data_IF_228478191826
#
_entry.id   IF_228478191826
#
_cell.length_a   1.000
_cell.length_b   1.000
_cell.length_c   1.000
_cell.angle_alpha   90.00
_cell.angle_beta   90.00
_cell.angle_gamma   90.00
#
_symmetry.space_group_name_H-M   'P 1'
#
loop_
_entity.id
_entity.type
_entity.pdbx_description
1 polymer ?
#
# COMPACT_ATOMS: atom_id res chain seq x y z
N UNK A 1 6.97 -26.27 -7.76
CA UNK A 1 6.24 -24.66 -7.17
C UNK A 1 7.66 -24.28 -6.88
N UNK A 2 7.55 -23.09 -7.00
CA UNK A 2 8.32 -22.10 -6.66
C UNK A 2 8.01 -21.18 -5.26
N UNK A 3 8.74 -20.40 -4.59
CA UNK A 3 8.23 -19.60 -3.45
C UNK A 3 9.13 -18.47 -3.60
N UNK A 4 8.66 -17.29 -3.34
CA UNK A 4 9.12 -16.18 -3.37
C UNK A 4 9.51 -15.56 -1.76
N UNK A 5 10.74 -14.51 -1.73
CA UNK A 5 10.60 -13.54 -0.56
C UNK A 5 10.37 -12.34 -0.81
N UNK A 6 9.19 -11.71 0.02
CA UNK A 6 9.19 -10.64 0.04
C UNK A 6 9.05 -9.82 1.99
N UNK A 7 9.98 -8.47 1.87
CA UNK A 7 9.95 -7.88 2.95
C UNK A 7 9.28 -6.34 2.87
N UNK A 8 8.57 -5.85 3.66
CA UNK A 8 7.57 -4.65 3.62
C UNK A 8 7.79 -4.08 5.04
N UNK A 9 7.76 -2.53 5.00
CA UNK A 9 8.17 -1.66 6.10
C UNK A 9 6.23 -0.91 5.94
N UNK A 10 5.38 -1.74 5.70
CA UNK A 10 3.79 -1.30 5.79
C UNK A 10 3.65 -0.75 7.11
N UNK A 11 2.97 -0.03 7.62
CA UNK A 11 2.65 0.77 8.59
C UNK A 11 3.94 0.72 10.04
N UNK A 12 4.83 0.02 9.68
CA UNK A 12 6.14 0.44 10.15
C UNK A 12 6.66 1.81 10.32
N UNK A 13 7.29 2.17 8.70
CA UNK A 13 8.10 2.98 8.42
C UNK A 13 7.80 3.54 7.10
N UNK A 14 7.22 5.11 6.87
CA UNK A 14 7.25 5.70 5.58
C UNK A 14 8.18 6.28 5.48
N UNK A 15 8.44 7.26 4.05
CA UNK A 15 8.92 8.30 4.08
C UNK A 15 8.20 8.97 2.77
N UNK A 16 8.35 10.16 3.06
CA UNK A 16 7.82 11.29 1.79
C UNK A 16 9.08 12.31 1.75
N UNK A 17 9.26 12.56 0.57
CA UNK A 17 10.38 13.05 0.05
C UNK A 17 11.88 12.64 0.20
N UNK A 18 12.98 13.18 -0.22
CA UNK A 18 14.23 13.39 0.03
C UNK A 18 15.00 12.53 -0.95
N UNK A 19 16.07 11.89 -0.71
CA UNK A 19 16.96 10.75 -1.31
C UNK A 19 16.36 9.69 -0.75
N UNK A 20 16.10 8.66 -1.44
CA UNK A 20 16.00 7.26 -0.77
C UNK A 20 16.85 6.10 -1.36
N UNK A 21 18.24 5.71 -0.70
CA UNK A 21 19.57 5.31 -1.16
C UNK A 21 18.67 3.79 -0.52
N UNK A 22 19.46 2.76 -1.52
CA UNK A 22 19.50 1.19 -1.32
C UNK A 22 20.60 0.73 -2.41
N UNK A 23 21.60 -0.17 -0.83
CA UNK A 23 22.27 -0.51 -1.87
C UNK A 23 22.41 -2.18 -2.03
N UNK A 24 22.38 -2.75 -2.92
CA UNK A 24 22.01 -4.13 -3.25
C UNK A 24 22.75 -4.86 -4.09
N UNK A 25 22.91 -6.36 -3.90
CA UNK A 25 23.14 -7.41 -4.27
C UNK A 25 22.40 -8.66 -4.70
N UNK A 26 22.32 -8.46 -6.08
CA UNK A 26 21.31 -9.57 -6.85
C UNK A 26 21.98 -10.61 -6.99
N UNK A 27 21.22 -11.64 -6.53
CA UNK A 27 22.42 -12.99 -7.51
C UNK A 27 21.82 -12.81 -9.16
N UNK A 28 22.67 -14.43 -9.45
CA UNK A 28 22.38 -14.30 -10.55
C UNK A 28 20.98 -14.98 -11.60
N UNK A 29 20.39 -14.40 -12.41
CA UNK A 29 18.66 -13.91 -12.08
C UNK A 29 18.19 -14.95 -13.51
N UNK A 30 19.64 -15.49 -13.95
CA UNK A 30 18.61 -16.75 -15.51
C UNK A 30 17.65 -16.30 -16.00
N UNK A 31 16.78 -16.89 -16.39
CA UNK A 31 15.55 -16.39 -16.64
C UNK A 31 14.46 -16.45 -15.19
N UNK A 32 13.41 -15.80 -15.61
CA UNK A 32 12.50 -16.06 -14.41
C UNK A 32 12.86 -15.51 -13.01
N UNK A 33 14.31 -15.13 -12.59
CA UNK A 33 14.12 -13.87 -11.28
C UNK A 33 13.72 -12.47 -11.64
N UNK A 34 12.81 -11.83 -10.44
CA UNK A 34 12.49 -10.87 -10.90
C UNK A 34 12.87 -9.98 -9.42
N UNK A 35 14.37 -9.66 -8.85
CA UNK A 35 14.35 -8.70 -8.10
C UNK A 35 13.61 -7.34 -7.95
N UNK A 36 13.17 -6.61 -6.95
CA UNK A 36 12.69 -5.75 -7.18
C UNK A 36 12.92 -4.52 -5.68
N UNK A 37 13.36 -3.46 -5.58
CA UNK A 37 13.15 -2.33 -4.90
C UNK A 37 12.17 -1.55 -4.94
N UNK A 38 11.18 -0.97 -4.47
CA UNK A 38 10.11 -0.28 -4.30
C UNK A 38 9.30 0.59 -3.23
N UNK A 39 8.44 1.02 -3.67
CA UNK A 39 7.63 2.12 -2.69
C UNK A 39 6.61 1.59 -3.12
N UNK A 40 5.28 1.79 -2.23
CA UNK A 40 3.82 1.96 -2.07
C UNK A 40 3.35 3.53 -1.17
N UNK A 41 2.03 4.02 -1.53
CA UNK A 41 1.78 5.30 -1.17
C UNK A 41 0.97 4.75 0.34
N UNK A 42 1.58 5.33 1.17
CA UNK A 42 0.17 4.68 2.18
C UNK A 42 -1.59 5.54 2.13
N UNK A 43 -1.55 6.46 1.09
CA UNK A 43 -2.86 6.63 1.15
C UNK A 43 -3.50 5.54 0.69
N UNK A 44 -5.00 5.82 1.38
CA UNK A 44 -6.13 4.79 1.43
C UNK A 44 -7.23 4.67 0.50
N UNK A 45 -6.33 4.81 -0.89
CA UNK A 45 -6.60 4.47 -2.09
C UNK A 45 -5.75 3.21 -2.73
N UNK A 46 -7.04 2.33 -3.61
CA UNK A 46 -6.36 0.57 -4.05
C UNK A 46 -5.28 1.59 -4.92
N UNK A 47 -4.49 0.66 -5.43
CA UNK A 47 -3.45 0.65 -6.94
C UNK A 47 -4.25 1.04 -8.09
N UNK A 48 -3.82 2.11 -8.84
CA UNK A 48 -2.87 2.99 -8.28
C UNK A 48 -2.74 4.21 -8.29
N UNK A 49 -4.14 4.76 -7.43
CA UNK A 49 -4.06 5.87 -7.16
C UNK A 49 -3.35 6.14 -5.59
N UNK A 50 -2.93 5.23 -5.07
CA UNK A 50 -2.05 5.29 -3.59
C UNK A 50 -0.49 5.54 -4.39
N UNK A 51 -0.14 5.33 -5.78
CA UNK A 51 1.42 5.70 -6.36
C UNK A 51 2.10 4.53 -6.19
N UNK A 52 2.90 4.57 -6.53
CA UNK A 52 3.93 3.08 -6.88
C UNK A 52 5.58 4.15 -7.48
N UNK A 53 6.78 4.05 -6.58
CA UNK A 53 8.02 3.87 -7.00
C UNK A 53 8.55 2.83 -7.01
N UNK A 54 9.12 2.51 -8.46
CA UNK A 54 10.42 1.71 -8.25
C UNK A 54 11.51 2.04 -8.34
N UNK A 55 12.61 1.50 -7.29
CA UNK A 55 13.70 2.16 -7.64
C UNK A 55 14.68 1.45 -8.44
N UNK A 56 14.19 0.17 -8.46
CA UNK A 56 14.93 -0.71 -8.80
C UNK A 56 14.14 -2.31 -9.45
N UNK A 57 13.77 -2.63 -10.57
CA UNK A 57 13.61 -3.72 -11.01
C UNK A 57 14.57 -4.26 -11.94
N UNK A 58 14.49 -5.78 -12.12
CA UNK A 58 15.74 -6.50 -12.91
C UNK A 58 14.87 -7.37 -13.04
N UNK A 59 15.90 -8.63 -14.12
CA UNK A 59 14.87 -9.85 -14.67
C UNK A 59 13.93 -9.20 -16.39
N UNK A 60 14.22 -8.33 -17.44
CA UNK A 60 13.30 -7.79 -17.86
C UNK A 60 13.36 -8.85 -18.82
N UNK A 61 11.87 -8.96 -19.40
CA UNK A 61 11.75 -10.14 -20.37
C UNK A 61 12.46 -9.41 -22.22
N UNK A 62 12.83 -10.67 -22.92
CA UNK A 62 13.51 -10.23 -23.67
C UNK A 62 13.35 -8.85 -24.99
N UNK A 63 11.02 -8.63 -24.85
CA UNK A 63 10.87 -7.83 -25.25
C UNK A 63 11.76 -6.27 -25.03
N UNK A 64 11.80 -6.67 -23.71
CA UNK A 64 11.72 -4.73 -23.23
C UNK A 64 13.44 -4.64 -23.20
N UNK A 65 14.32 -6.02 -23.17
CA UNK A 65 15.38 -5.51 -23.70
C UNK A 65 15.42 -4.96 -24.80
N UNK A 66 15.19 -5.73 -25.99
CA UNK A 66 15.17 -5.44 -27.48
C UNK A 66 14.67 -3.51 -27.52
N UNK A 67 13.48 -3.29 -27.11
CA UNK A 67 12.83 -2.19 -26.75
C UNK A 67 14.30 -1.13 -26.66
N UNK A 68 15.01 -1.42 -25.15
CA UNK A 68 15.94 -0.53 -24.88
C UNK A 68 17.20 -0.16 -25.57
N UNK A 69 17.88 -1.73 -26.19
CA UNK A 69 18.82 -2.03 -27.20
C UNK A 69 18.32 -0.87 -28.52
N UNK A 70 17.28 -0.69 -28.68
CA UNK A 70 16.47 0.67 -30.03
C UNK A 70 16.66 1.67 -30.23
N UNK A 71 16.44 1.95 -28.93
CA UNK A 71 16.00 3.70 -28.41
C UNK A 71 17.73 4.57 -28.01
N UNK A 72 18.26 3.29 -27.13
CA UNK A 72 19.93 3.57 -27.13
C UNK A 72 20.80 3.50 -28.07
N UNK A 73 20.29 3.93 -28.95
CA UNK A 73 21.16 3.66 -30.60
C UNK A 73 22.41 2.04 -30.21
N UNK A 74 21.05 1.56 -30.00
CA UNK A 74 22.26 0.19 -29.64
C UNK A 74 23.01 -0.62 -30.20
N UNK A 75 24.15 -1.52 -30.21
CA UNK A 75 25.19 -1.81 -31.43
C UNK A 75 24.54 -2.95 -32.44
N UNK A 76 22.98 -3.39 -32.04
CA UNK A 76 22.51 -4.07 -32.95
C UNK A 76 22.82 -5.95 -32.38
N UNK A 77 23.11 -5.64 -30.85
CA UNK A 77 23.49 -6.75 -30.15
C UNK A 77 22.04 -7.29 -29.47
N UNK A 78 20.85 -8.13 -29.94
CA UNK A 78 19.81 -8.53 -29.16
C UNK A 78 20.05 -9.61 -28.45
N UNK A 79 20.84 -9.76 -27.50
CA UNK A 79 21.66 -10.56 -26.76
C UNK A 79 22.08 -10.00 -25.48
N UNK A 80 21.48 -8.81 -25.25
CA UNK A 80 21.78 -8.43 -23.17
C UNK A 80 20.78 -9.59 -22.73
N UNK A 81 21.06 -9.97 -21.81
CA UNK A 81 21.06 -11.07 -20.96
C UNK A 81 20.13 -9.63 -19.69
N UNK A 82 19.44 -10.83 -19.02
CA UNK A 82 18.26 -10.36 -17.72
C UNK A 82 19.13 -9.74 -16.72
N UNK A 83 20.81 -10.02 -16.43
CA UNK A 83 21.69 -9.64 -15.62
C UNK A 83 21.92 -8.31 -15.98
N UNK A 84 22.28 -7.29 -17.13
CA UNK A 84 22.47 -6.67 -18.01
C UNK A 84 21.89 -4.95 -17.63
N UNK A 85 20.84 -5.23 -17.22
CA UNK A 85 19.64 -4.59 -17.14
C UNK A 85 18.78 -4.10 -16.01
N UNK A 86 18.53 -2.95 -15.83
CA UNK A 86 18.02 -2.16 -14.41
C UNK A 86 16.72 -1.26 -14.81
N UNK A 87 15.59 -1.61 -14.65
CA UNK A 87 14.60 -0.21 -14.81
C UNK A 87 13.90 0.48 -13.31
N UNK A 88 13.49 1.67 -13.77
CA UNK A 88 12.94 2.14 -12.17
C UNK A 88 11.57 2.78 -12.92
N UNK A 89 10.44 3.39 -12.07
CA UNK A 89 9.45 3.84 -12.89
C UNK A 89 8.94 4.33 -11.90
N UNK A 90 7.80 4.76 -11.95
CA UNK A 90 6.90 5.61 -11.11
C UNK A 90 4.91 5.21 -11.65
N UNK A 91 4.63 5.23 -10.84
CA UNK A 91 3.34 4.73 -11.48
C UNK A 91 1.93 5.55 -10.57
N UNK A 92 1.23 5.99 -11.38
CA UNK A 92 0.24 6.64 -10.90
C UNK A 92 -1.25 6.35 -11.69
N UNK A 93 -1.98 7.02 -10.90
CA UNK A 93 -3.61 6.78 -11.98
C UNK A 93 -3.86 8.29 -12.90
N UNK A 94 -4.26 8.15 -13.57
CA UNK A 94 -4.72 8.73 -14.83
C UNK A 94 -6.19 8.57 -15.38
N UNK A 95 -6.72 9.35 -15.65
CA UNK A 95 -8.63 9.35 -16.55
C UNK A 95 -7.87 9.13 -17.98
N UNK A 96 -6.88 9.26 -18.53
CA UNK A 96 -6.73 9.30 -19.76
C UNK A 96 -6.04 7.72 -19.91
N UNK A 97 -5.11 7.38 -18.81
CA UNK A 97 -4.67 5.71 -19.24
C UNK A 97 -6.11 5.13 -19.29
N UNK A 98 -7.14 5.42 -18.04
CA UNK A 98 -8.57 4.74 -17.79
C UNK A 98 -9.29 4.68 -19.41
N UNK A 99 -9.94 5.84 -20.18
CA UNK A 99 -10.08 6.00 -21.22
C UNK A 99 -9.37 5.47 -22.39
N UNK A 100 -8.30 5.23 -22.58
CA UNK A 100 -7.38 4.71 -23.27
C UNK A 100 -7.28 2.77 -23.00
N UNK A 101 -8.43 2.05 -22.84
CA UNK A 101 -8.09 0.80 -22.63
C UNK A 101 -7.22 0.43 -21.87
N UNK A 102 -6.88 1.26 -20.56
CA UNK A 102 -5.93 0.29 -19.31
C UNK A 102 -7.20 0.46 -18.32
N UNK A 103 -8.07 -0.52 -18.18
CA UNK A 103 -9.57 -1.13 -17.01
C UNK A 103 -9.02 -0.38 -15.68
N UNK A 104 -7.48 -0.16 -15.11
CA UNK A 104 -6.91 0.19 -13.67
C UNK A 104 -6.64 1.83 -13.66
N UNK A 105 -6.79 2.01 -14.90
CA UNK A 105 -6.17 3.59 -14.85
C UNK A 105 -4.99 3.76 -14.71
N UNK A 106 -4.02 2.83 -14.75
CA UNK A 106 -2.44 3.09 -14.05
C UNK A 106 -1.82 3.79 -15.14
N UNK A 107 -1.19 5.24 -15.04
CA UNK A 107 -0.05 5.30 -16.29
C UNK A 107 1.37 5.14 -15.33
N UNK A 108 2.14 5.21 -16.68
CA UNK A 108 3.41 4.75 -15.66
C UNK A 108 4.58 5.96 -17.00
N UNK A 109 5.85 5.95 -16.02
CA UNK A 109 6.58 6.82 -17.09
C UNK A 109 7.38 6.00 -18.01
N UNK A 110 7.42 4.67 -17.60
CA UNK A 110 8.13 3.32 -18.21
C UNK A 110 7.68 2.60 -19.51
N UNK A 111 6.59 2.71 -19.65
CA UNK A 111 5.39 2.27 -20.21
C UNK A 111 5.29 2.64 -22.49
N UNK A 112 6.04 4.10 -22.16
CA UNK A 112 5.66 4.62 -23.36
C UNK A 112 7.47 4.57 -23.99
N UNK A 113 7.41 3.98 -25.03
CA UNK A 113 8.49 3.42 -25.43
C UNK A 113 9.18 4.63 -26.61
N UNK A 114 8.19 5.18 -26.95
CA UNK A 114 8.75 6.66 -27.81
C UNK A 114 8.58 7.80 -26.99
N UNK A 115 8.40 8.01 -25.39
CA UNK A 115 8.67 8.64 -24.46
C UNK A 115 10.18 8.56 -24.07
N UNK A 116 10.88 10.40 -23.61
CA UNK A 116 12.23 10.06 -23.19
C UNK A 116 12.68 9.45 -21.59
N UNK A 117 11.51 8.73 -20.93
CA UNK A 117 11.22 8.23 -19.67
C UNK A 117 11.76 6.79 -19.76
N UNK A 118 11.66 6.32 -21.19
CA UNK A 118 11.87 4.58 -20.76
C UNK A 118 13.02 4.32 -21.49
N UNK A 119 14.36 4.61 -20.76
CA UNK A 119 15.81 4.20 -20.46
C UNK A 119 15.78 3.59 -18.95
N UNK A 120 16.07 2.14 -18.80
CA UNK A 120 16.54 1.83 -18.02
C UNK A 120 18.02 1.71 -18.26
N UNK A 121 18.76 1.26 -17.27
CA UNK A 121 20.44 1.79 -17.37
C UNK A 121 20.57 0.28 -17.70
N UNK A 122 21.47 0.02 -18.45
CA UNK A 122 22.29 -1.28 -18.78
C UNK A 122 23.72 -1.30 -19.56
N UNK A 123 24.43 -2.20 -18.74
CA UNK A 123 25.80 -2.20 -18.37
C UNK A 123 26.24 -3.55 -19.30
N UNK A 124 27.30 -3.36 -19.69
CA UNK A 124 27.53 -4.55 -20.51
C UNK A 124 28.36 -5.74 -19.86
N UNK A 125 28.91 -5.62 -18.87
CA UNK A 125 28.89 -6.49 -17.67
C UNK A 125 27.65 -6.65 -16.82
N UNK A 126 27.66 -7.95 -16.17
CA UNK A 126 26.57 -8.03 -15.30
C UNK A 126 26.45 -7.25 -13.60
N UNK A 127 25.21 -7.09 -13.55
CA UNK A 127 24.84 -5.83 -12.49
C UNK A 127 24.43 -6.95 -11.41
N UNK A 128 24.75 -8.48 -11.78
CA UNK A 128 24.32 -9.58 -10.64
C UNK A 128 25.82 -9.98 -10.10
N UNK A 129 25.54 -10.53 -8.53
CA UNK A 129 26.27 -10.67 -8.07
C UNK A 129 27.74 -9.79 -7.50
N UNK A 130 26.93 -8.51 -7.51
CA UNK A 130 27.91 -7.10 -7.08
C UNK A 130 27.24 -6.41 -6.52
N UNK A 131 27.04 -5.31 -5.42
CA UNK A 131 26.74 -4.51 -5.09
C UNK A 131 26.48 -3.01 -5.62
N UNK A 132 25.25 -2.90 -6.09
CA UNK A 132 24.99 -1.77 -6.32
C UNK A 132 24.28 -0.98 -5.93
N UNK A 133 24.10 0.84 -6.26
CA UNK A 133 23.41 1.55 -5.12
C UNK A 133 22.59 1.83 -6.35
N UNK A 134 20.60 2.09 -5.84
CA UNK A 134 19.91 3.04 -6.79
C UNK A 134 19.13 3.80 -5.76
N UNK A 135 18.86 4.68 -6.68
CA UNK A 135 18.57 6.10 -5.59
C UNK A 135 16.76 6.94 -6.52
N UNK A 136 16.29 7.13 -5.80
CA UNK A 136 15.39 7.83 -6.30
C UNK A 136 15.97 9.36 -5.31
N UNK A 137 15.46 10.80 -5.93
CA UNK A 137 15.82 12.37 -5.41
C UNK A 137 13.86 12.47 -5.70
N UNK A 138 13.96 13.05 -4.93
CA UNK A 138 12.25 12.98 -4.51
C UNK A 138 11.86 14.28 -3.99
N UNK A 139 11.11 15.23 -4.57
CA UNK A 139 10.71 16.56 -3.76
C UNK A 139 8.99 16.75 -4.21
N UNK A 140 8.64 17.76 -3.65
CA UNK A 140 7.28 17.66 -4.02
C UNK A 140 6.96 18.36 -5.60
N UNK A 141 8.15 18.65 -6.22
CA UNK A 141 8.16 19.02 -7.62
C UNK A 141 8.21 17.96 -8.36
N UNK A 142 9.08 17.29 -8.20
CA UNK A 142 9.70 16.18 -8.95
C UNK A 142 10.19 14.94 -8.50
N UNK A 143 10.64 13.82 -9.34
CA UNK A 143 11.20 12.55 -9.19
C UNK A 143 11.91 12.17 -10.29
N UNK A 144 13.17 12.11 -9.10
CA UNK A 144 14.41 11.52 -10.60
C UNK A 144 14.87 9.85 -9.89
N UNK A 145 15.38 9.12 -10.51
CA UNK A 145 16.30 7.84 -10.45
C UNK A 145 17.35 7.79 -10.98
N UNK A 146 18.38 7.12 -9.87
CA UNK A 146 19.52 6.69 -10.66
C UNK A 146 19.78 5.91 -10.19
N UNK A 147 21.52 5.00 -10.68
CA UNK A 147 21.71 4.10 -10.42
C UNK A 147 23.25 4.20 -10.10
N UNK A 148 23.93 3.83 -9.28
CA UNK A 148 25.79 4.20 -9.07
C UNK A 148 25.98 2.71 -9.19
N UNK A 149 26.81 2.27 -9.93
CA UNK A 149 28.22 1.36 -10.89
C UNK A 149 29.35 1.78 -10.74
N UNK A 150 30.15 0.85 -10.58
CA UNK A 150 31.55 0.76 -10.19
C UNK A 150 31.99 2.74 -9.70
N UNK A 151 30.90 3.21 -8.24
CA UNK A 151 31.67 4.79 -8.18
C UNK A 151 30.66 5.85 -9.15
N UNK A 152 30.06 5.13 -10.79
CA UNK A 152 29.51 6.17 -11.44
C UNK A 152 28.49 6.23 -11.08
N UNK A 153 27.66 7.71 -11.02
CA UNK A 153 26.38 7.93 -10.93
C UNK A 153 25.45 8.22 -12.51
N UNK A 154 24.40 7.42 -12.40
CA UNK A 154 24.08 7.42 -13.81
C UNK A 154 22.65 7.37 -13.83
N UNK A 155 21.29 8.54 -14.45
CA UNK A 155 20.98 8.89 -14.71
C UNK A 155 19.84 7.58 -15.19
N UNK A 156 18.51 7.24 -14.81
CA UNK A 156 17.66 6.39 -15.33
C UNK A 156 16.79 6.87 -16.75
N UNK A 157 16.86 8.10 -16.48
CA UNK A 157 15.74 8.95 -17.38
C UNK A 157 16.86 9.98 -17.65
N UNK A 158 16.51 10.63 -19.27
CA UNK A 158 16.75 11.99 -19.43
C UNK A 158 16.17 12.99 -19.02
N UNK A 159 14.90 12.89 -19.03
CA UNK A 159 14.16 14.27 -17.89
C UNK A 159 13.78 13.82 -16.55
N UNK A 160 13.48 14.63 -16.06
CA UNK A 160 13.03 14.66 -14.51
C UNK A 160 11.73 14.41 -14.87
N UNK A 161 10.67 13.22 -14.27
CA UNK A 161 9.54 13.51 -14.06
C UNK A 161 8.87 14.74 -13.07
N UNK A 162 8.03 15.68 -13.70
CA UNK A 162 7.37 16.70 -12.91
C UNK A 162 6.23 15.67 -12.10
N UNK A 163 6.25 16.49 -10.59
CA UNK A 163 4.88 16.08 -10.00
C UNK A 163 4.08 17.28 -10.44
N UNK A 164 2.49 16.92 -10.84
CA UNK A 164 1.22 18.02 -10.77
C UNK A 164 0.02 17.62 -10.30
N UNK A 165 -0.81 18.24 -10.37
CA UNK A 165 -2.24 17.67 -10.26
C UNK A 165 -2.41 16.55 -11.07
N UNK A 166 -2.06 16.08 -11.82
CA UNK A 166 -1.94 14.58 -12.59
C UNK A 166 -1.45 13.42 -11.96
N UNK A 167 -0.68 13.72 -10.96
CA UNK A 167 0.15 12.72 -10.26
C UNK A 167 0.40 13.04 -8.66
N UNK A 168 -0.50 13.82 -8.29
CA UNK A 168 -0.47 14.05 -6.90
C UNK A 168 -0.27 13.03 -5.58
N UNK A 169 -0.63 11.84 -6.23
CA UNK A 169 -0.74 11.00 -5.17
C UNK A 169 0.93 10.62 -4.79
N UNK A 170 1.94 11.08 -5.42
CA UNK A 170 3.82 11.44 -4.93
C UNK A 170 3.67 12.96 -4.16
N UNK A 171 2.60 13.24 -3.88
CA UNK A 171 2.84 13.84 -2.51
C UNK A 171 2.47 13.21 -1.07
N UNK A 172 1.87 11.97 -0.86
CA UNK A 172 1.72 11.10 0.46
C UNK A 172 3.40 10.47 0.47
N UNK A 173 3.66 9.45 1.69
CA UNK A 173 3.95 9.09 2.30
C UNK A 173 4.31 7.77 1.80
N UNK A 174 5.47 7.15 1.71
CA UNK A 174 5.39 6.08 0.94
C UNK A 174 6.43 4.27 1.55
N UNK A 175 5.92 3.82 1.71
CA UNK A 175 6.46 2.63 2.80
C UNK A 175 7.16 1.45 1.40
N UNK A 176 8.19 1.04 1.99
CA UNK A 176 9.45 0.34 1.65
C UNK A 176 8.40 -0.82 0.62
N UNK A 177 8.72 -2.24 -0.01
CA UNK A 177 8.88 -3.04 -0.53
C UNK A 177 10.09 -3.72 -1.10
N UNK A 178 10.70 -4.66 -0.77
CA UNK A 178 11.96 -5.55 -1.63
C UNK A 178 11.77 -7.27 -1.35
N UNK A 179 11.79 -7.58 -2.60
CA UNK A 179 11.26 -8.81 -3.20
C UNK A 179 12.48 -9.16 -3.73
N UNK A 180 12.64 -10.72 -4.03
CA UNK A 180 12.85 -11.36 -4.74
C UNK A 180 11.57 -12.36 -5.59
N UNK A 181 11.02 -11.91 -6.24
CA UNK A 181 10.05 -12.70 -7.07
C UNK A 181 10.75 -13.64 -7.86
N UNK A 182 9.45 -15.13 -8.49
CA UNK A 182 10.18 -15.44 -9.67
C UNK A 182 8.50 -15.95 -10.58
N UNK A 183 9.71 -15.58 -11.33
CA UNK A 183 8.43 -15.82 -12.73
C UNK A 183 7.21 -14.39 -12.74
N UNK A 184 6.79 -14.43 -13.32
CA UNK A 184 5.68 -12.95 -13.44
C UNK A 184 6.01 -11.88 -15.09
N UNK A 185 5.35 -11.20 -15.08
CA UNK A 185 4.76 -10.70 -15.87
C UNK A 185 6.20 -9.53 -16.54
N UNK A 186 7.09 -9.03 -15.95
CA UNK A 186 7.92 -8.29 -16.32
C UNK A 186 9.14 -9.34 -16.66
N UNK A 187 8.83 -10.46 -16.41
CA UNK A 187 9.86 -11.73 -17.20
C UNK A 187 9.32 -12.40 -18.24
N UNK A 188 10.58 -12.89 -19.05
CA UNK A 188 9.84 -14.33 -20.25
C UNK A 188 9.24 -15.19 -19.45
N UNK A 189 9.47 -15.31 -18.36
CA UNK A 189 8.52 -16.99 -17.66
C UNK A 189 7.25 -16.37 -17.51
N UNK A 190 6.55 -15.36 -18.09
CA UNK A 190 5.46 -15.31 -18.22
C UNK A 190 4.82 -14.89 -19.89
N UNK A 191 3.64 -15.40 -20.05
CA UNK A 191 3.09 -15.47 -21.59
C UNK A 191 1.43 -14.06 -20.99
N UNK A 192 1.61 -13.13 -21.33
CA UNK A 192 0.27 -12.37 -20.58
C UNK A 192 -0.97 -13.31 -21.53
N UNK A 193 -0.78 -13.58 -22.66
CA UNK A 193 -1.69 -14.37 -23.84
C UNK A 193 -2.30 -14.95 -22.58
N UNK A 194 -1.45 -16.00 -21.94
CA UNK A 194 -1.63 -17.61 -21.57
C UNK A 194 -0.76 -17.24 -20.01
N UNK A 195 -1.05 -17.01 -18.78
CA UNK A 195 -0.38 -17.17 -17.73
C UNK A 195 0.09 -18.26 -17.70
N UNK A 196 1.47 -18.36 -17.59
CA UNK A 196 1.99 -20.18 -16.75
C UNK A 196 2.08 -20.92 -18.37
N UNK A 197 2.13 -20.16 -19.80
CA UNK A 197 2.97 -20.82 -20.65
C UNK A 197 4.63 -20.06 -21.11
N UNK A 198 5.17 -19.18 -20.76
CA UNK A 198 6.08 -18.72 -20.57
C UNK A 198 7.43 -19.44 -20.49
N UNK A 199 8.68 -19.13 -20.61
CA UNK A 199 9.51 -19.67 -21.18
C UNK A 199 10.47 -20.50 -19.39
N UNK A 200 10.62 -21.43 -19.52
CA UNK A 200 10.66 -22.42 -18.30
C UNK A 200 12.03 -21.28 -17.42
N UNK A 201 11.50 -21.53 -16.11
CA UNK A 201 12.12 -20.90 -15.06
C UNK A 201 13.47 -21.65 -14.64
N UNK A 202 14.66 -20.81 -14.93
CA UNK A 202 16.02 -21.47 -14.98
C UNK A 202 17.08 -20.87 -14.23
N UNK A 203 16.26 -20.21 -13.34
CA UNK A 203 17.24 -19.67 -12.05
C UNK A 203 17.80 -20.26 -11.13
N UNK A 204 19.34 -20.26 -10.52
CA UNK A 204 19.33 -21.75 -9.85
C UNK A 204 18.56 -21.33 -8.15
N UNK A 205 18.34 -22.23 -7.23
CA UNK A 205 18.15 -22.16 -6.18
C UNK A 205 18.88 -22.87 -5.18
N UNK A 206 18.99 -22.52 -3.71
CA UNK A 206 18.43 -21.21 -3.32
C UNK A 206 19.22 -20.23 -3.51
N UNK A 207 18.36 -18.78 -3.97
CA UNK A 207 19.02 -17.53 -4.61
C UNK A 207 18.47 -16.29 -3.60
N UNK A 208 19.63 -15.90 -3.63
CA UNK A 208 19.57 -14.76 -1.92
C UNK A 208 20.16 -13.42 -2.43
N UNK A 209 18.82 -12.33 -2.38
CA UNK A 209 19.47 -10.91 -2.84
C UNK A 209 19.66 -10.35 -1.15
N UNK A 210 20.68 -9.36 -1.48
CA UNK A 210 21.59 -8.84 0.19
C UNK A 210 20.59 -7.28 -0.28
N UNK A 211 20.82 -7.08 1.13
CA UNK A 211 20.55 -5.41 1.00
C UNK A 211 21.42 -5.11 2.11
N UNK A 212 22.97 -4.31 1.73
CA UNK A 212 24.03 -3.74 2.49
C UNK A 212 22.71 -2.56 3.30
N UNK A 213 22.54 -1.74 2.82
CA UNK A 213 21.74 -1.01 3.96
C UNK A 213 20.72 -0.04 2.54
N UNK A 214 19.57 0.98 3.43
CA UNK A 214 18.49 1.54 3.19
C UNK A 214 18.84 3.18 4.02
N UNK A 215 19.34 3.76 2.74
CA UNK A 215 19.41 5.61 3.44
C UNK A 215 18.47 6.55 2.88
N UNK A 216 17.78 7.21 3.79
CA UNK A 216 17.22 8.73 3.65
C UNK A 216 17.70 9.38 4.03
N UNK A 217 17.88 10.67 2.89
CA UNK A 217 18.66 12.06 3.53
C UNK A 217 16.93 12.83 2.97
N UNK A 218 17.61 13.93 3.29
CA UNK A 218 16.94 15.57 3.07
C UNK A 218 17.27 15.33 1.55
N UNK A 219 16.39 16.54 0.70
CA UNK A 219 17.02 16.82 -1.04
C UNK A 219 15.73 18.21 -0.77
N UNK A 220 16.25 19.29 -1.06
CA UNK A 220 16.12 20.66 -1.35
C UNK A 220 15.05 20.87 0.11
N UNK A 221 15.48 20.56 1.35
CA UNK A 221 15.11 20.95 2.61
C UNK A 221 14.29 19.72 2.97
N UNK A 222 14.15 19.00 2.03
CA UNK A 222 12.01 17.99 1.96
C UNK A 222 13.18 16.18 2.65
N UNK A 223 12.07 15.83 3.11
CA UNK A 223 12.24 14.57 3.58
C UNK A 223 12.01 14.15 4.77
N UNK A 224 11.09 13.22 5.47
CA UNK A 224 10.31 13.10 6.37
C UNK A 224 10.56 11.54 6.52
N UNK A 225 10.56 11.05 7.71
CA UNK A 225 10.33 9.76 8.12
C UNK A 225 9.68 9.74 9.03
N UNK A 226 8.19 8.59 8.29
CA UNK A 226 7.47 8.65 9.60
C UNK A 226 7.20 7.10 10.10
N UNK A 227 7.56 7.09 11.31
CA UNK A 227 7.76 5.46 12.25
C UNK A 227 6.40 5.32 12.60
N UNK A 228 5.61 4.23 12.59
CA UNK A 228 3.87 3.47 12.65
C UNK A 228 3.43 4.06 11.28
N UNK A 229 2.35 3.83 11.75
CA UNK A 229 1.03 4.01 10.87
C UNK A 229 1.22 5.46 10.23
N UNK A 230 0.53 5.60 9.45
CA UNK A 230 0.15 7.61 9.25
C UNK A 230 -0.95 8.06 10.22
N UNK A 231 -0.33 9.12 10.42
CA UNK A 231 -1.57 9.77 11.44
C UNK A 231 -2.41 10.96 10.52
N UNK A 232 -3.93 10.86 11.08
CA UNK A 232 -4.68 11.40 10.31
C UNK A 232 -4.46 13.07 11.23
N UNK A 233 -4.90 13.86 10.10
CA UNK A 233 -5.16 15.50 11.26
C UNK A 233 -6.41 15.20 12.04
N UNK A 234 -6.54 16.00 13.25
CA UNK A 234 -7.49 16.00 14.19
C UNK A 234 -8.78 16.38 13.33
N UNK A 235 -10.07 15.75 13.38
CA UNK A 235 -11.15 16.41 12.89
C UNK A 235 -12.63 15.22 13.17
N UNK A 236 -13.05 14.54 12.10
CA UNK A 236 -14.23 13.15 11.86
C UNK A 236 -13.77 12.25 11.51
N UNK A 237 -12.90 11.31 12.00
CA UNK A 237 -12.43 9.75 11.15
C UNK A 237 -14.05 8.64 11.18
N UNK A 238 -14.50 8.63 9.98
CA UNK A 238 -15.91 7.99 9.63
C UNK A 238 -15.36 6.35 9.61
N UNK A 239 -15.93 5.40 10.32
CA UNK A 239 -15.60 3.98 10.58
C UNK A 239 -16.63 3.25 9.50
N UNK A 240 -18.00 4.06 9.42
CA UNK A 240 -19.05 3.25 8.82
C UNK A 240 -20.07 4.42 9.01
N UNK A 241 -19.85 4.96 7.97
CA UNK A 241 -21.16 6.23 7.66
C UNK A 241 -21.26 6.54 6.41
N UNK A 242 -22.54 6.68 6.20
CA UNK A 242 -22.96 6.98 4.54
C UNK A 242 -23.06 8.51 4.36
N UNK A 243 -24.04 9.58 5.24
CA UNK A 243 -24.22 10.81 4.82
C UNK A 243 -23.86 11.66 5.39
N UNK A 244 -23.20 10.99 6.58
CA UNK A 244 -22.60 12.41 7.84
C UNK A 244 -21.25 12.36 7.37
N UNK A 245 -21.33 13.83 7.26
CA UNK A 245 -19.74 14.74 6.63
C UNK A 245 -18.50 13.73 7.67
N UNK A 246 -17.51 13.81 6.71
CA UNK A 246 -16.26 13.28 7.48
C UNK A 246 -15.10 13.45 6.23
N UNK A 247 -13.84 13.44 7.42
CA UNK A 247 -12.81 14.55 6.79
C UNK A 247 -12.07 13.39 6.15
N UNK A 248 -11.84 11.76 6.87
CA UNK A 248 -11.12 10.72 6.61
C UNK A 248 -12.39 9.62 7.22
N UNK A 249 -12.12 8.36 6.67
CA UNK A 249 -12.98 7.34 6.91
C UNK A 249 -12.30 5.98 6.49
N UNK A 250 -12.71 4.86 7.05
CA UNK A 250 -13.00 3.79 6.52
C UNK A 250 -13.66 3.29 5.11
N UNK A 251 -13.90 2.66 4.41
CA UNK A 251 -15.08 1.87 3.53
C UNK A 251 -15.03 0.46 3.56
N UNK A 252 -16.13 -0.18 4.21
CA UNK A 252 -16.41 -1.29 4.24
C UNK A 252 -16.28 -2.02 2.43
N UNK A 253 -15.76 -3.27 2.23
CA UNK A 253 -15.26 -3.96 1.41
C UNK A 253 -14.01 -3.25 0.65
N UNK A 254 -13.87 -2.04 0.84
CA UNK A 254 -12.16 -1.79 0.25
C UNK A 254 -11.39 -1.99 1.55
N UNK A 255 -11.35 -1.01 2.49
CA UNK A 255 -10.13 -0.65 3.51
C UNK A 255 -10.85 -1.24 5.04
N UNK A 256 -11.82 -1.45 5.12
CA UNK A 256 -12.83 -2.52 6.58
C UNK A 256 -13.08 -3.27 5.88
N UNK A 257 -13.53 -4.28 6.96
CA UNK A 257 -14.00 -5.67 6.85
C UNK A 257 -15.23 -5.60 8.18
N UNK A 258 -16.42 -5.88 7.79
CA UNK A 258 -16.96 -6.38 8.85
C UNK A 258 -17.45 -7.97 8.80
N UNK A 259 -17.07 -8.38 10.28
CA UNK A 259 -17.49 -9.49 10.70
C UNK A 259 -18.03 -10.07 11.58
N UNK A 260 -18.43 -11.00 11.79
CA UNK A 260 -19.40 -11.44 13.21
C UNK A 260 -17.96 -12.81 13.55
N UNK A 261 -17.92 -12.80 14.90
CA UNK A 261 -17.51 -13.65 15.72
C UNK A 261 -17.98 -14.84 15.48
N UNK A 262 -17.76 -16.29 14.80
CA UNK A 262 -17.89 -17.48 15.31
C UNK A 262 -19.86 -17.93 15.18
N UNK A 263 -19.95 -17.09 14.01
CA UNK A 263 -21.74 -17.18 13.87
C UNK A 263 -22.65 -17.20 14.59
N UNK A 264 -22.03 -16.27 15.47
CA UNK A 264 -23.07 -15.64 16.81
C UNK A 264 -24.33 -14.71 16.54
N UNK A 265 -24.05 -14.11 15.16
CA UNK A 265 -25.03 -13.23 14.58
C UNK A 265 -25.76 -13.62 12.89
N UNK A 266 -26.49 -13.65 13.06
CA UNK A 266 -27.42 -13.41 11.43
C UNK A 266 -28.14 -12.54 11.04
N UNK A 267 -27.23 -11.83 9.78
CA UNK A 267 -27.43 -10.83 9.00
C UNK A 267 -28.94 -11.00 8.76
N UNK A 268 -29.57 -9.41 8.87
CA UNK A 268 -31.08 -8.74 8.64
C UNK A 268 -31.18 -7.76 8.11
N UNK A 269 -32.04 -7.33 7.93
CA UNK A 269 -32.52 -6.02 6.72
C UNK A 269 -32.96 -4.83 8.29
N UNK A 270 -32.57 -4.12 7.94
CA UNK A 270 -33.22 -2.59 8.39
C UNK A 270 -33.61 -1.72 7.85
N UNK A 271 -34.20 -0.45 7.81
CA UNK A 271 -34.02 1.08 7.52
C UNK A 271 -32.82 1.55 8.29
N UNK A 272 -32.39 2.11 7.38
CA UNK A 272 -31.08 2.45 8.36
C UNK A 272 -30.84 3.87 8.35
N UNK A 273 -30.49 4.39 9.49
CA UNK A 273 -30.72 5.80 10.24
C UNK A 273 -30.49 6.77 9.03
N UNK A 274 -29.19 6.79 8.31
CA UNK A 274 -29.07 7.46 7.43
C UNK A 274 -28.40 6.74 5.93
N UNK A 275 -28.80 7.64 4.69
CA UNK A 275 -28.01 6.82 3.58
C UNK A 275 -29.01 5.72 2.90
N UNK A 276 -28.39 4.49 2.69
CA UNK A 276 -28.74 3.27 1.79
C UNK A 276 -28.46 1.83 2.59
N UNK A 277 -27.49 2.39 3.89
CA UNK A 277 -26.36 1.41 4.27
C UNK A 277 -26.58 0.96 5.97
N UNK A 278 -27.42 -0.06 6.14
CA UNK A 278 -27.33 -0.31 7.61
C UNK A 278 -26.99 -1.63 7.70
N UNK A 279 -26.27 -2.01 9.38
CA UNK A 279 -25.78 -3.15 9.63
C UNK A 279 -26.99 -3.47 10.46
N UNK A 280 -27.45 -4.91 10.16
CA UNK A 280 -28.60 -5.85 11.49
C UNK A 280 -28.37 -7.08 11.41
N UNK A 281 -28.66 -7.15 12.67
CA UNK A 281 -27.90 -8.50 12.91
C UNK A 281 -29.10 -8.74 14.12
N UNK A 282 -29.57 -10.57 14.28
CA UNK A 282 -29.90 -10.94 14.83
C UNK A 282 -29.35 -11.97 15.71
N UNK A 283 -29.50 -12.68 16.69
CA UNK A 283 -28.95 -13.32 17.42
C UNK A 283 -28.78 -14.48 16.88
N UNK A 284 -28.02 -15.56 16.86
CA UNK A 284 -27.90 -16.98 16.27
C UNK A 284 -28.18 -18.05 17.67
N UNK A 285 -28.67 -17.26 18.99
CA UNK A 285 -28.74 -18.53 20.41
C UNK A 285 -28.06 -19.09 20.94
N UNK A 286 -26.67 -18.48 20.91
CA UNK A 286 -25.20 -19.15 21.36
C UNK A 286 -25.19 -18.75 22.74
N UNK A 287 -26.06 -17.91 23.34
CA UNK A 287 -25.57 -17.14 24.74
C UNK A 287 -24.29 -15.59 25.03
N UNK A 288 -23.98 -15.81 23.91
CA UNK A 288 -23.10 -14.61 23.67
C UNK A 288 -23.50 -13.91 22.21
N UNK A 289 -22.90 -12.76 21.70
CA UNK A 289 -22.83 -12.40 20.13
C UNK A 289 -21.92 -11.44 20.34
N UNK A 290 -20.94 -11.15 19.16
CA UNK A 290 -20.05 -10.37 18.97
C UNK A 290 -19.70 -10.55 17.34
N UNK A 291 -19.55 -8.69 17.06
CA UNK A 291 -19.01 -8.30 15.40
C UNK A 291 -18.59 -7.22 16.19
N UNK A 292 -17.50 -6.91 14.91
CA UNK A 292 -16.39 -5.76 14.42
C UNK A 292 -16.35 -5.30 12.95
N UNK A 293 -15.67 -4.15 12.85
CA UNK A 293 -15.50 -3.40 11.98
C UNK A 293 -13.94 -3.55 12.22
N UNK A 294 -13.10 -3.90 11.58
CA UNK A 294 -11.50 -4.35 11.16
C UNK A 294 -11.17 -3.33 9.99
N UNK A 295 -10.45 -2.72 10.32
CA UNK A 295 -9.27 -2.25 9.49
C UNK A 295 -8.59 -3.39 8.67
N UNK A 296 -8.38 -3.04 6.87
CA UNK A 296 -7.29 -3.90 6.60
C UNK A 296 -5.96 -3.29 6.88
N UNK A 297 -5.46 -2.66 6.75
CA UNK A 297 -4.65 -1.67 7.16
C UNK A 297 -4.55 -1.38 8.84
N UNK A 298 -3.27 -1.28 9.89
CA UNK A 298 -3.37 -0.59 10.63
C UNK A 298 -3.57 1.48 10.74
N UNK A 299 -4.13 1.94 11.52
CA UNK A 299 -5.35 2.93 11.04
C UNK A 299 -4.08 3.59 12.45
N UNK A 300 -3.72 5.15 12.36
CA UNK A 300 -3.15 5.91 13.56
C UNK A 300 -4.48 6.81 13.68
N UNK A 301 -5.53 6.94 15.39
CA UNK A 301 -6.06 7.33 15.30
C UNK A 301 -5.62 8.21 16.89
N UNK A 302 -4.10 8.61 16.80
CA UNK A 302 -3.28 9.33 17.86
C UNK A 302 -4.40 10.74 18.15
N UNK A 303 -4.11 11.60 16.81
CA UNK A 303 -5.05 12.79 17.27
C UNK A 303 -6.36 12.73 17.58
N UNK A 304 -6.84 11.72 17.52
CA UNK A 304 -8.56 11.14 17.90
C UNK A 304 -8.37 11.28 19.73
N UNK A 305 -7.66 11.21 20.11
CA UNK A 305 -7.06 10.52 21.46
C UNK A 305 -8.36 11.67 22.32
N UNK A 306 -8.31 13.04 22.38
CA UNK A 306 -9.34 13.83 23.02
C UNK A 306 -10.81 13.86 22.44
N UNK A 307 -10.97 12.87 21.68
CA UNK A 307 -12.18 12.69 20.65
C UNK A 307 -13.03 11.96 21.66
N UNK A 308 -14.61 11.53 20.68
CA UNK A 308 -15.68 10.53 21.04
C UNK A 308 -15.69 9.85 19.83
N UNK A 309 -15.80 8.89 20.33
CA UNK A 309 -16.46 7.95 19.09
C UNK A 309 -17.57 7.68 19.65
N UNK A 310 -18.44 7.89 18.40
CA UNK A 310 -20.23 8.40 18.65
C UNK A 310 -20.42 7.26 17.21
N UNK A 311 -21.53 6.67 17.89
CA UNK A 311 -22.34 5.49 16.81
C UNK A 311 -24.12 5.69 16.87
N UNK A 312 -24.86 5.25 16.11
CA UNK A 312 -26.16 4.81 16.43
C UNK A 312 -25.87 3.32 16.34
N UNK A 313 -27.53 3.32 17.19
CA UNK A 313 -27.88 1.75 17.76
C UNK A 313 -29.45 1.56 17.43
N UNK A 314 -29.70 0.91 17.37
CA UNK A 314 -31.10 0.22 18.14
C UNK A 314 -31.35 -0.98 17.99
N UNK A 315 -31.14 -1.45 19.50
CA UNK A 315 -31.31 -2.18 20.58
C UNK A 315 -31.96 -2.36 21.64
N UNK A 316 -32.51 -3.69 21.83
CA UNK A 316 -33.96 -3.01 23.14
C UNK A 316 -33.11 -3.18 24.29
N UNK A 317 -33.61 -2.24 25.23
CA UNK A 317 -33.26 -1.57 26.40
C UNK A 317 -33.15 -2.76 27.91
N UNK A 318 -33.66 -4.37 27.45
CA UNK A 318 -33.49 -5.27 28.27
C UNK A 318 -32.04 -5.94 27.93
N UNK A 319 -31.33 -5.51 26.93
CA UNK A 319 -30.15 -6.40 26.03
C UNK A 319 -28.92 -5.11 27.26
N UNK A 320 -28.22 -6.30 28.05
CA UNK A 320 -26.41 -5.90 28.17
C UNK A 320 -25.57 -6.08 27.05
N UNK A 321 -24.24 -5.09 27.03
CA UNK A 321 -23.86 -5.07 25.65
C UNK A 321 -22.41 -3.97 25.69
N UNK A 322 -21.04 -4.51 24.98
CA UNK A 322 -20.02 -3.95 25.61
C UNK A 322 -19.95 -3.36 23.88
N UNK A 323 -19.10 -2.34 23.65
CA UNK A 323 -18.41 -1.33 22.77
C UNK A 323 -17.27 -1.79 23.28
N UNK A 324 -15.97 -1.85 22.16
CA UNK A 324 -14.54 -1.67 22.47
C UNK A 324 -13.79 -1.49 21.42
N UNK A 325 -12.49 -1.32 21.29
CA UNK A 325 -11.53 -1.41 20.69
C UNK A 325 -10.62 -2.29 20.91
N UNK A 326 -9.68 -2.59 19.74
CA UNK A 326 -8.59 -3.98 19.66
C UNK A 326 -7.46 -3.32 19.11
N UNK A 327 -6.60 -2.86 19.79
CA UNK A 327 -5.19 -2.70 18.77
C UNK A 327 -4.22 -3.72 18.01
N UNK A 328 -3.32 -3.47 17.39
CA UNK A 328 -2.87 -4.21 16.27
C UNK A 328 -1.49 -5.26 17.46
N UNK A 329 -1.97 -4.99 18.52
CA UNK A 329 -1.01 -5.71 19.38
C UNK A 329 -2.01 -6.64 20.52
N UNK A 330 -2.94 -6.81 19.86
CA UNK A 330 -4.58 -7.77 20.22
C UNK A 330 -4.94 -7.08 22.03
N UNK A 331 -4.30 -5.65 22.20
CA UNK A 331 -4.83 -5.39 23.78
C UNK A 331 -6.28 -4.85 23.29
N UNK A 332 -6.96 -5.04 24.49
CA UNK A 332 -8.67 -4.91 23.97
C UNK A 332 -8.77 -4.00 25.30
N UNK A 333 -9.81 -2.72 25.12
CA UNK A 333 -10.36 -2.42 25.82
C UNK A 333 -11.91 -2.18 25.88
N UNK A 334 -12.86 -2.03 26.72
CA UNK A 334 -14.29 -2.20 26.40
C UNK A 334 -15.16 -1.21 27.67
N UNK A 335 -16.01 -0.54 27.10
CA UNK A 335 -17.00 0.14 27.45
C UNK A 335 -18.55 -0.78 28.08
N UNK A 336 -18.93 -1.06 28.70
CA UNK A 336 -20.27 -1.76 29.12
C UNK A 336 -21.57 -0.88 29.11
N UNK A 337 -22.27 -1.32 28.63
CA UNK A 337 -23.95 -0.69 28.18
C UNK A 337 -24.88 -2.04 28.94
N UNK A 338 -24.71 -1.45 30.17
CA UNK A 338 -26.18 -2.10 31.13
C UNK A 338 -27.62 -2.17 31.03
N UNK A 339 -28.34 -3.16 30.95
CA UNK A 339 -29.22 -3.18 30.86
C UNK A 339 -30.29 -2.41 31.50
N UNK A 340 -31.42 -1.82 30.82
CA UNK A 340 -32.22 -0.78 31.38
C UNK A 340 -31.21 0.47 32.01
N UNK A 341 -30.03 0.90 31.33
CA UNK A 341 -29.25 2.12 31.79
C UNK A 341 -29.30 3.00 30.71
N UNK A 342 -29.06 4.38 30.90
CA UNK A 342 -28.85 5.48 29.99
C UNK A 342 -27.30 5.24 30.07
N UNK A 343 -26.30 5.30 29.10
CA UNK A 343 -25.02 5.51 29.84
C UNK A 343 -24.29 5.91 28.09
N UNK A 344 -23.42 7.10 28.55
CA UNK A 344 -23.12 8.06 27.11
C UNK A 344 -24.08 8.31 26.19
N UNK A 345 -25.33 8.91 27.03
CA UNK A 345 -25.81 9.82 26.23
C UNK A 345 -27.36 8.52 25.57
N UNK A 346 -26.76 7.26 25.67
CA UNK A 346 -27.44 6.21 24.73
C UNK A 346 -29.04 6.13 25.08
N UNK A 347 -29.92 6.27 24.61
CA UNK A 347 -31.47 6.01 25.05
C UNK A 347 -31.84 5.03 24.22
N UNK A 348 -32.47 4.11 24.82
CA UNK A 348 -32.51 2.43 24.14
C UNK A 348 -34.53 2.66 24.20
N UNK A 349 -35.16 3.46 23.73
CA UNK A 349 -36.46 3.38 23.63
C UNK A 349 -37.40 2.65 22.54
N UNK A 350 -36.80 1.91 21.52
CA UNK A 350 -37.09 0.88 20.75
C UNK A 350 -36.63 1.92 19.32
N UNK A 351 -36.41 3.13 18.91
CA UNK A 351 -35.86 3.47 17.87
C UNK A 351 -34.68 3.65 17.87
N UNK A 352 -33.83 4.26 16.65
CA UNK A 352 -32.50 5.21 17.01
C UNK A 352 -32.18 5.87 17.99
N UNK A 353 -31.21 5.47 18.98
CA UNK A 353 -30.17 5.87 19.42
C UNK A 353 -28.95 6.14 19.28
N UNK A 354 -28.27 7.41 19.77
CA UNK A 354 -27.04 7.79 19.84
C UNK A 354 -26.41 8.04 21.29
N UNK A 355 -25.14 7.01 20.85
CA UNK A 355 -23.90 7.36 22.02
C UNK A 355 -22.84 8.06 21.77
N UNK A 356 -22.07 8.72 23.14
CA UNK A 356 -21.43 9.61 22.16
C UNK A 356 -20.10 9.23 23.92
N UNK A 357 -19.09 8.06 23.71
CA UNK A 357 -17.78 8.02 24.59
C UNK A 357 -16.98 8.89 24.27
N UNK A 358 -15.90 9.02 25.18
CA UNK A 358 -14.82 9.70 25.34
C UNK A 358 -14.04 8.67 25.24
N UNK A 359 -13.21 9.10 23.91
CA UNK A 359 -12.39 7.93 23.82
C UNK A 359 -11.14 7.60 24.77
N UNK A 360 -10.89 8.69 25.60
CA UNK A 360 -10.02 8.05 27.01
C UNK A 360 -10.61 6.93 27.44
N UNK A 361 -12.12 7.01 27.57
CA UNK A 361 -12.80 5.84 28.73
C UNK A 361 -12.85 4.50 28.08
N UNK A 362 -13.18 4.36 26.74
CA UNK A 362 -13.25 3.20 25.60
C UNK A 362 -11.69 2.94 25.68
N UNK A 363 -10.37 3.86 25.25
CA UNK A 363 -9.34 3.30 25.17
C UNK A 363 -8.61 2.57 26.90
N UNK A 364 -9.13 2.86 27.76
CA UNK A 364 -8.63 2.95 28.90
C UNK A 364 -7.12 3.02 28.98
N UNK A 365 -6.19 2.18 29.65
CA UNK A 365 -4.73 2.76 30.23
C UNK A 365 -3.92 1.73 28.94
N UNK A 366 -4.19 1.12 28.10
CA UNK A 366 -3.97 -0.24 27.19
C UNK A 366 -3.68 0.15 26.28
N UNK A 367 -4.55 0.68 25.47
CA UNK A 367 -5.03 0.66 24.14
C UNK A 367 -3.72 1.91 23.29
N UNK A 368 -2.90 1.62 22.59
CA UNK A 368 -2.09 2.45 21.78
C UNK A 368 -3.25 2.77 20.73
N UNK A 369 -3.05 4.18 20.52
CA UNK A 369 -3.87 4.39 18.95
C UNK A 369 -2.72 5.51 17.98
N UNK A 370 -1.59 4.69 17.83
CA UNK A 370 -0.68 5.10 17.28
C UNK A 370 -0.69 3.93 16.04
#
# INVERSE_FOLDING_TARGET
NYTSGKVTSKSKVSVQYGVIEARVLVPDLDLGGWPAFWLLGTANYGWPRCGELDLMEMGHAQAFRDLHDEHNGGNGNNNSTVNQMVGANAIFYSDDALNNDNPSGAASIAWDPDDDYCRPYYNYDNLSNKFVIYRTYWDADSIRFTVTDDNIEYNLYTDIFPIDSTSDEFNAPFFFNINLAIGGMLTDAYNLGDPGTGDPITMSFPANMYVDYIKIKKWNNQGTVHVGPPEFEAGTFGLFTDLTPIDNGLTPGEDAEIYVWEGTLIEGNISPYEGNNGISWSTAGLGWFGAGIMSVQPVNLFNFGDGNLKFRIKIPSHISFQIGIIDTWGNQSYVEFPANQTKYGLIRDGEWGQASIPVEDIRGDYIDLR
#
